data_IF_126128298495
#
_entry.id   IF_126128298495
#
_cell.length_a   1.000
_cell.length_b   1.000
_cell.length_c   1.000
_cell.angle_alpha   90.00
_cell.angle_beta   90.00
_cell.angle_gamma   90.00
#
_symmetry.space_group_name_H-M   'P 1'
#
loop_
_entity.id
_entity.type
_entity.pdbx_description
1 polymer ?
#
# COMPACT_ATOMS: atom_id res chain seq x y z
N UNK A 1 -9.90 3.35 -27.70
CA UNK A 1 -9.60 3.77 -26.96
C UNK A 1 -8.56 4.14 -25.92
N UNK A 2 -7.56 4.68 -25.78
CA UNK A 2 -6.11 4.39 -24.28
C UNK A 2 -6.78 4.05 -23.32
N UNK A 3 -6.31 3.45 -22.45
CA UNK A 3 -7.34 3.22 -21.10
C UNK A 3 -6.71 4.56 -20.54
N UNK A 4 -8.22 5.29 -19.47
CA UNK A 4 -8.31 6.37 -18.86
C UNK A 4 -6.97 6.61 -17.84
N UNK A 5 -7.02 5.24 -17.54
CA UNK A 5 -5.44 5.46 -16.54
C UNK A 5 -4.60 4.18 -16.98
N UNK A 6 -3.35 4.22 -16.57
CA UNK A 6 -2.52 3.49 -16.46
C UNK A 6 -0.80 3.56 -15.18
N UNK A 7 -0.69 2.44 -14.39
CA UNK A 7 0.33 2.57 -13.86
C UNK A 7 1.40 1.95 -14.82
N UNK A 8 2.69 2.79 -13.93
CA UNK A 8 3.94 2.45 -14.53
C UNK A 8 4.55 2.52 -13.29
N UNK A 9 4.87 0.89 -12.99
CA UNK A 9 5.41 0.06 -11.93
C UNK A 9 6.72 -1.09 -12.18
N UNK A 10 7.48 -1.21 -10.97
CA UNK A 10 8.26 -2.28 -11.44
C UNK A 10 7.15 -3.35 -11.20
N UNK A 11 7.68 -4.76 -11.55
CA UNK A 11 6.68 -6.12 -11.44
C UNK A 11 6.86 -6.49 -10.27
N UNK A 12 6.55 -5.74 -9.46
CA UNK A 12 6.29 -6.03 -8.07
C UNK A 12 5.09 -5.39 -7.55
N UNK A 13 4.70 -6.09 -5.94
CA UNK A 13 3.70 -5.27 -5.13
C UNK A 13 4.52 -3.75 -4.93
N UNK A 14 5.06 -3.90 -3.93
CA UNK A 14 5.38 -2.25 -3.43
C UNK A 14 4.74 -0.87 -3.00
N UNK A 15 4.61 -0.06 -3.50
CA UNK A 15 3.67 1.05 -3.98
C UNK A 15 2.66 0.90 -4.66
N UNK A 16 2.77 0.30 -5.67
CA UNK A 16 2.23 0.07 -6.60
C UNK A 16 0.83 -0.84 -6.21
N UNK A 17 0.89 -0.98 -5.40
CA UNK A 17 -0.22 -2.12 -4.55
C UNK A 17 -1.48 -1.50 -4.30
N UNK A 18 -1.10 -0.99 -3.42
CA UNK A 18 -2.29 0.09 -2.98
C UNK A 18 -3.18 0.60 -4.03
N UNK A 19 -2.61 1.15 -5.01
CA UNK A 19 -3.26 2.04 -6.25
C UNK A 19 -4.14 0.69 -6.33
N UNK A 20 -3.63 -0.89 -6.97
CA UNK A 20 -4.15 -1.58 -7.74
C UNK A 20 -5.13 -2.22 -7.11
N UNK A 21 -5.09 -2.61 -5.79
CA UNK A 21 -6.19 -2.13 -4.69
C UNK A 21 -7.41 -1.62 -4.90
N UNK A 22 -6.81 0.10 -4.84
CA UNK A 22 -8.00 0.92 -4.82
C UNK A 22 -9.13 0.68 -6.23
N UNK A 23 -7.54 0.56 -7.64
CA UNK A 23 -8.55 0.57 -8.94
C UNK A 23 -9.85 -0.80 -9.01
N UNK A 24 -9.78 -1.93 -8.42
CA UNK A 24 -9.67 -3.23 -8.83
C UNK A 24 -11.23 -2.90 -7.40
N UNK A 25 -11.22 -2.21 -6.47
CA UNK A 25 -11.96 -2.49 -5.14
C UNK A 25 -13.37 -1.34 -6.08
N UNK A 26 -12.47 -0.39 -6.45
CA UNK A 26 -13.76 0.86 -7.19
C UNK A 26 -14.32 0.59 -8.74
N UNK A 27 -14.01 -0.87 -9.28
CA UNK A 27 -14.29 -1.24 -10.21
C UNK A 27 -14.01 -0.69 -11.38
N UNK A 28 -12.69 -0.14 -11.36
CA UNK A 28 -11.97 1.21 -12.30
C UNK A 28 -11.25 0.25 -13.15
N UNK A 29 -10.65 -0.19 -14.12
CA UNK A 29 -10.05 -0.27 -15.24
C UNK A 29 -8.76 0.44 -14.92
N UNK A 30 -7.19 0.00 -14.70
CA UNK A 30 -6.59 -0.09 -14.79
C UNK A 30 -5.29 -0.67 -15.57
N UNK A 31 -4.46 0.21 -16.88
CA UNK A 31 -3.83 -0.09 -17.46
C UNK A 31 -2.21 -0.46 -16.75
N UNK A 32 -1.41 -1.35 -17.41
CA UNK A 32 0.31 -1.60 -16.52
C UNK A 32 1.23 -1.78 -17.34
N UNK A 33 2.24 -0.73 -17.14
CA UNK A 33 3.59 -0.64 -17.80
C UNK A 33 4.18 -1.27 -16.37
N UNK A 34 4.87 -2.70 -16.66
CA UNK A 34 5.37 -3.16 -15.10
C UNK A 34 7.04 -3.45 -15.84
N UNK A 35 8.01 -2.94 -15.29
CA UNK A 35 9.22 -2.62 -15.58
C UNK A 35 10.04 -4.04 -15.06
N UNK A 36 10.49 -5.03 -15.36
CA UNK A 36 11.60 -5.91 -14.91
C UNK A 36 12.20 -5.44 -13.41
N UNK A 37 12.58 -6.52 -12.08
CA UNK A 37 13.37 -5.98 -11.39
C UNK A 37 14.16 -7.11 -11.18
N UNK A 38 14.25 -8.10 -12.31
CA UNK A 38 15.57 -9.34 -12.12
C UNK A 38 16.57 -8.29 -13.37
N UNK A 39 16.26 -7.68 -14.46
CA UNK A 39 16.58 -6.72 -15.02
C UNK A 39 16.78 -5.32 -15.88
N UNK A 40 17.62 -4.58 -15.33
CA UNK A 40 17.47 -3.53 -14.85
C UNK A 40 17.81 -2.16 -16.00
N UNK A 41 18.05 -2.94 -17.51
CA UNK A 41 18.33 -2.11 -18.23
C UNK A 41 16.97 -1.35 -18.76
N UNK A 42 15.87 -1.86 -19.01
CA UNK A 42 14.59 -1.33 -19.88
C UNK A 42 14.45 -0.18 -18.45
N UNK A 43 15.08 -0.05 -16.96
CA UNK A 43 14.11 0.80 -16.19
C UNK A 43 15.62 1.95 -16.55
N UNK A 44 16.47 1.43 -16.28
CA UNK A 44 17.95 2.24 -16.68
C UNK A 44 17.76 3.39 -17.56
N UNK A 45 17.16 2.84 -19.10
CA UNK A 45 16.59 3.69 -20.17
C UNK A 45 15.44 4.26 -19.89
N UNK A 46 14.79 4.50 -19.42
CA UNK A 46 13.58 5.11 -18.70
C UNK A 46 13.28 6.04 -17.80
N UNK A 47 14.49 5.78 -17.08
CA UNK A 47 14.65 6.25 -15.49
C UNK A 47 14.14 8.17 -16.05
N UNK A 48 15.28 8.74 -16.83
CA UNK A 48 15.68 9.72 -16.65
C UNK A 48 14.17 10.99 -17.22
N UNK A 49 13.35 9.88 -17.72
CA UNK A 49 11.70 10.67 -18.24
C UNK A 49 11.01 10.90 -17.55
N UNK A 50 11.38 10.48 -15.80
CA UNK A 50 10.24 10.06 -14.78
C UNK A 50 11.10 11.79 -13.84
N UNK A 51 10.47 12.71 -13.63
CA UNK A 51 10.84 13.91 -13.17
C UNK A 51 11.69 13.85 -11.64
N UNK A 52 11.81 12.17 -11.16
CA UNK A 52 12.66 12.03 -9.88
C UNK A 52 13.12 10.90 -10.30
N UNK A 53 13.34 10.11 -11.55
CA UNK A 53 14.55 9.42 -11.58
C UNK A 53 13.63 7.92 -10.83
N UNK A 54 12.33 8.06 -10.60
CA UNK A 54 11.50 6.92 -9.33
C UNK A 54 9.82 6.65 -10.22
N UNK A 55 9.54 5.10 -9.37
CA UNK A 55 8.37 5.06 -9.64
C UNK A 55 7.10 4.39 -8.65
N UNK A 56 6.32 4.45 -8.60
CA UNK A 56 5.26 4.90 -9.66
C UNK A 56 4.61 6.13 -10.17
N UNK A 57 4.84 6.05 -11.33
CA UNK A 57 4.17 6.65 -11.69
C UNK A 57 2.41 6.48 -12.37
N UNK A 58 1.11 7.55 -12.12
CA UNK A 58 0.43 7.50 -12.77
C UNK A 58 -0.05 8.07 -13.51
N UNK A 59 -0.76 7.73 -14.92
CA UNK A 59 -0.88 8.18 -15.92
C UNK A 59 -2.88 8.29 -16.35
N UNK A 60 -3.16 9.75 -16.30
CA UNK A 60 -4.36 9.66 -16.57
C UNK A 60 -4.49 11.03 -17.70
N UNK A 61 -5.01 10.45 -18.79
CA UNK A 61 -5.46 11.09 -19.59
C UNK A 61 -4.22 11.74 -20.47
N UNK A 62 -3.33 11.03 -20.47
CA UNK A 62 -2.09 11.40 -21.04
C UNK A 62 -1.20 12.34 -20.06
N UNK A 63 -1.68 13.07 -19.14
CA UNK A 63 -0.88 13.77 -17.75
C UNK A 63 -0.39 12.65 -17.17
N UNK A 64 0.87 12.56 -16.64
CA UNK A 64 1.84 11.93 -15.64
C UNK A 64 1.78 12.85 -14.35
N UNK A 65 1.34 11.70 -13.34
CA UNK A 65 1.52 11.48 -11.70
C UNK A 65 2.27 11.09 -11.05
N UNK A 66 3.03 11.94 -10.66
CA UNK A 66 4.88 10.56 -9.71
C UNK A 66 4.54 10.84 -8.30
N UNK A 67 4.94 10.28 -7.52
CA UNK A 67 5.12 10.30 -6.41
C UNK A 67 3.85 9.20 -5.44
N UNK A 68 4.04 8.28 -4.69
CA UNK A 68 2.95 7.31 -4.65
C UNK A 68 1.77 8.37 -3.54
N UNK A 69 2.10 9.05 -2.35
CA UNK A 69 1.52 9.91 -1.64
C UNK A 69 0.16 10.75 -2.43
N UNK A 70 1.33 11.35 -3.56
CA UNK A 70 0.49 12.09 -4.73
C UNK A 70 -0.63 11.99 -5.26
N UNK A 71 -0.32 10.40 -5.61
CA UNK A 71 -1.27 9.52 -6.58
C UNK A 71 -2.33 8.90 -5.79
N UNK A 72 -2.19 8.83 -4.26
CA UNK A 72 -3.30 8.37 -3.59
C UNK A 72 -4.06 9.18 -3.52
N UNK A 73 -3.39 10.58 -2.98
CA UNK A 73 -4.48 11.71 -2.61
C UNK A 73 -5.28 12.40 -3.91
N UNK A 74 -4.75 11.85 -5.24
CA UNK A 74 -5.18 12.59 -6.46
C UNK A 74 -6.27 11.92 -6.37
N UNK A 75 -6.25 10.35 -6.66
CA UNK A 75 -7.48 9.28 -6.85
C UNK A 75 -8.50 9.41 -5.62
N UNK A 76 -8.15 10.20 -4.24
CA UNK A 76 -8.65 9.84 -3.97
C UNK A 76 -9.73 11.12 -3.74
N UNK A 77 -9.54 12.25 -4.14
CA UNK A 77 -10.40 13.80 -4.67
C UNK A 77 -11.33 12.71 -5.93
N UNK A 78 -10.48 12.14 -7.05
CA UNK A 78 -11.19 11.68 -7.98
C UNK A 78 -12.21 10.94 -8.00
N UNK A 79 -12.31 9.71 -7.25
CA UNK A 79 -13.10 8.99 -6.70
C UNK A 79 -13.78 9.22 -5.18
N UNK A 80 -13.74 10.48 -4.81
CA UNK A 80 -14.57 10.84 -3.57
C UNK A 80 -14.25 9.69 -2.01
N UNK A 81 -12.96 9.76 -2.09
CA UNK A 81 -12.51 8.72 -1.17
C UNK A 81 -11.16 9.60 0.09
N UNK A 82 -11.56 10.52 -0.17
CA UNK A 82 -11.56 11.35 0.88
C UNK A 82 -12.11 11.81 2.47
N UNK A 83 -13.07 11.51 2.00
CA UNK A 83 -13.76 12.00 3.25
C UNK A 83 -15.27 13.01 3.02
N UNK A 84 -15.75 13.55 3.80
CA UNK A 84 -16.24 14.72 3.13
C UNK A 84 -16.13 16.24 3.97
N UNK A 85 -15.18 16.27 4.54
CA UNK A 85 -14.95 17.27 5.60
C UNK A 85 -13.07 17.84 5.74
N UNK A 86 -13.02 18.89 6.32
CA UNK A 86 -11.25 19.12 5.88
C UNK A 86 -10.75 18.12 7.30
N UNK A 87 -11.61 18.07 8.42
CA UNK A 87 -11.32 17.24 9.43
C UNK A 87 -10.84 15.97 8.47
N UNK A 88 -11.73 14.74 8.28
CA UNK A 88 -11.70 13.86 7.45
C UNK A 88 -10.30 13.57 6.76
N UNK A 89 -10.00 14.77 5.85
CA UNK A 89 -8.82 14.81 4.93
C UNK A 89 -7.67 15.19 5.48
N UNK A 90 -7.35 15.45 6.66
CA UNK A 90 -6.43 16.26 7.84
C UNK A 90 -6.55 14.51 8.30
N UNK A 91 -7.16 13.85 9.21
CA UNK A 91 -7.15 12.64 9.28
C UNK A 91 -6.60 11.66 8.71
N UNK A 92 -6.96 11.77 7.77
CA UNK A 92 -6.76 10.54 6.60
C UNK A 92 -5.24 10.66 6.16
N UNK A 93 -4.84 11.94 5.47
CA UNK A 93 -3.45 12.28 5.71
C UNK A 93 -2.36 12.08 6.79
N UNK A 94 -2.77 12.51 8.04
CA UNK A 94 -2.12 11.78 9.47
C UNK A 94 -1.85 10.60 9.31
N UNK A 95 -2.67 9.33 9.01
CA UNK A 95 -3.00 8.22 9.27
C UNK A 95 -2.10 8.00 7.57
N UNK A 96 -2.83 8.21 6.96
CA UNK A 96 -1.15 7.58 5.45
C UNK A 96 0.25 8.09 6.01
N UNK A 97 0.40 9.29 5.99
CA UNK A 97 1.45 9.33 6.78
C UNK A 97 2.39 8.40 8.19
N UNK A 98 1.46 7.96 8.99
CA UNK A 98 1.64 7.00 9.99
C UNK A 98 2.19 5.14 8.94
N UNK A 99 1.61 5.32 7.92
CA UNK A 99 1.87 4.19 7.22
C UNK A 99 2.93 4.35 6.01
N UNK A 100 3.03 5.28 6.03
CA UNK A 100 4.20 5.50 4.90
C UNK A 100 5.90 5.45 6.20
N UNK A 101 5.47 5.88 7.29
CA UNK A 101 6.78 5.75 8.37
C UNK A 101 6.59 4.14 8.99
N UNK A 102 5.62 3.66 8.83
CA UNK A 102 5.85 1.94 9.14
C UNK A 102 6.02 1.08 8.10
N UNK A 103 5.55 1.36 7.19
CA UNK A 103 6.27 0.75 5.88
C UNK A 103 7.35 0.55 5.48
N UNK A 104 8.17 1.93 5.94
CA UNK A 104 9.50 2.80 5.26
C UNK A 104 10.04 1.63 5.89
N UNK A 105 9.72 1.73 7.28
CA UNK A 105 11.10 0.88 8.51
C UNK A 105 11.24 -0.61 8.24
N UNK A 106 9.76 -0.82 7.58
CA UNK A 106 9.61 -2.46 6.80
C UNK A 106 10.98 -2.53 5.69
N UNK A 107 10.60 -1.30 4.45
CA UNK A 107 11.64 -1.40 3.47
C UNK A 107 13.01 -1.36 3.79
N UNK A 108 13.54 -0.49 4.75
CA UNK A 108 14.77 -0.68 5.38
C UNK A 108 15.25 -1.64 5.65
N UNK A 109 14.22 -2.28 6.97
CA UNK A 109 14.60 -3.84 7.33
C UNK A 109 15.05 -4.73 6.27
N UNK A 110 13.95 -4.84 4.88
CA UNK A 110 13.90 -5.98 3.77
C UNK A 110 15.04 -5.55 3.12
N UNK A 111 15.33 -4.64 2.51
CA UNK A 111 16.95 -3.97 1.66
C UNK A 111 18.04 -3.69 2.21
N UNK A 112 18.05 -3.85 3.72
CA UNK A 112 19.21 -3.73 4.40
C UNK A 112 19.62 -5.06 4.88
N UNK A 113 20.18 -5.68 6.20
CA UNK A 113 20.54 -6.74 7.23
C UNK A 113 19.67 -7.71 7.45
N UNK A 114 18.68 -7.78 6.54
CA UNK A 114 17.47 -8.92 7.12
C UNK A 114 17.99 -9.90 7.69
N UNK A 115 18.90 -10.35 7.14
CA UNK A 115 19.92 -11.43 7.73
C UNK A 115 20.50 -11.80 9.16
N UNK A 116 20.73 -10.37 9.57
CA UNK A 116 21.40 -9.96 10.85
C UNK A 116 20.39 -10.37 11.96
N UNK A 117 20.96 -11.79 12.73
CA UNK A 117 20.56 -11.91 13.92
C UNK A 117 19.85 -10.43 14.95
N UNK A 118 20.87 -9.68 15.28
CA UNK A 118 20.27 -8.47 16.10
C UNK A 118 19.45 -7.66 15.71
N UNK A 119 19.58 -7.51 14.19
CA UNK A 119 18.68 -6.45 13.70
C UNK A 119 17.03 -7.10 13.44
N UNK A 120 17.14 -8.81 13.25
CA UNK A 120 15.92 -9.58 13.16
C UNK A 120 15.25 -9.21 14.75
N UNK A 121 16.25 -9.32 15.90
CA UNK A 121 15.28 -9.59 16.91
C UNK A 121 14.77 -8.26 17.22
N UNK A 122 15.52 -6.70 17.22
CA UNK A 122 15.03 -5.76 17.36
C UNK A 122 13.93 -5.55 16.34
N UNK A 123 13.82 -5.50 15.02
CA UNK A 123 12.79 -5.79 13.85
C UNK A 123 11.74 -6.39 14.36
N UNK A 124 11.76 -7.52 14.90
CA UNK A 124 10.41 -8.05 15.31
C UNK A 124 9.72 -7.87 16.88
N UNK A 125 11.11 -7.65 17.66
CA UNK A 125 10.71 -7.75 19.17
C UNK A 125 10.42 -6.23 19.38
N UNK A 126 10.72 -5.27 18.82
CA UNK A 126 10.59 -4.17 18.78
C UNK A 126 10.13 -3.14 18.06
N UNK A 127 10.85 -3.50 16.47
CA UNK A 127 9.97 -1.97 15.81
C UNK A 127 8.36 -2.39 15.07
N UNK A 128 8.69 -3.18 14.68
CA UNK A 128 7.15 -4.04 14.03
C UNK A 128 6.00 -3.86 15.19
N UNK A 129 5.98 -4.40 16.21
CA UNK A 129 4.98 -4.38 17.24
C UNK A 129 4.87 -2.82 17.60
N UNK A 130 5.56 -2.01 17.67
CA UNK A 130 5.32 -0.44 18.42
C UNK A 130 4.82 0.01 17.36
N UNK A 131 5.07 0.05 15.96
CA UNK A 131 4.84 0.59 14.97
C UNK A 131 3.54 0.31 14.38
N UNK A 132 2.85 -1.15 14.41
CA UNK A 132 1.69 -1.65 14.55
C UNK A 132 0.64 -0.98 15.59
N UNK A 133 1.77 -1.31 16.45
CA UNK A 133 0.57 -0.41 17.78
C UNK A 133 0.05 0.45 18.11
N UNK A 134 0.99 1.91 17.29
CA UNK A 134 0.54 3.31 17.48
C UNK A 134 -0.22 3.46 16.84
N UNK A 135 -0.23 2.85 15.30
CA UNK A 135 -1.27 2.77 14.44
C UNK A 135 -2.88 2.35 14.70
N UNK A 136 -2.70 1.05 15.51
CA UNK A 136 -4.18 0.82 15.58
C UNK A 136 -4.72 1.57 17.03
N UNK A 137 -3.65 2.61 18.00
CA UNK A 137 -4.49 3.01 18.65
C UNK A 137 -4.93 4.39 17.96
N UNK A 138 -4.23 4.74 16.80
CA UNK A 138 -4.91 6.12 16.26
C UNK A 138 -6.44 5.57 15.55
N UNK A 139 -6.47 4.27 14.81
CA UNK A 139 -7.09 3.83 14.04
C UNK A 139 -8.46 3.84 15.41
N UNK A 140 -8.20 3.38 16.34
CA UNK A 140 -9.34 3.29 16.99
C UNK A 140 -9.75 4.68 17.56
N UNK A 141 -9.30 5.78 17.32
CA UNK A 141 -9.86 6.84 17.91
C UNK A 141 -11.28 7.63 17.36
N UNK A 142 -11.35 6.92 16.03
CA UNK A 142 -12.71 7.08 15.00
C UNK A 142 -13.90 5.30 14.78
N UNK A 143 -14.89 6.31 15.59
CA UNK A 143 -15.76 4.74 15.67
C UNK A 143 -15.16 3.45 15.85
N UNK A 144 -14.36 4.08 17.38
CA UNK A 144 -13.44 2.51 17.82
C UNK A 144 -13.11 1.49 16.98
N UNK A 145 -12.22 2.03 15.71
CA UNK A 145 -11.72 1.33 14.86
C UNK A 145 -12.87 -0.04 14.23
N UNK A 146 -13.91 0.02 13.94
CA UNK A 146 -14.70 -1.12 14.19
C UNK A 146 -14.96 -1.04 12.25
N UNK A 147 -15.04 -0.25 11.56
CA UNK A 147 -15.01 -0.22 10.02
C UNK A 147 -13.45 0.18 9.50
N UNK A 148 -13.89 1.53 8.83
CA UNK A 148 -12.71 2.00 8.00
C UNK A 148 -11.72 2.99 9.00
N UNK A 149 -10.84 3.86 8.49
CA UNK A 149 -9.87 4.48 9.04
C UNK A 149 -10.53 5.91 9.23
N UNK A 150 -11.88 5.81 8.54
CA UNK A 150 -12.03 7.47 8.94
C UNK A 150 -13.88 6.58 9.30
N UNK A 151 -13.81 5.68 10.30
CA UNK A 151 -15.33 5.50 10.50
C UNK A 151 -16.13 4.45 9.66
N UNK A 152 -17.18 5.16 9.56
CA UNK A 152 -18.25 4.41 8.33
C UNK A 152 -17.81 4.33 6.70
N UNK A 153 -16.88 5.38 6.54
CA UNK A 153 -16.25 5.48 4.96
C UNK A 153 -15.15 5.22 4.95
N UNK A 154 -15.31 4.41 3.88
CA UNK A 154 -14.04 3.85 2.97
C UNK A 154 -13.25 5.35 2.81
N UNK A 155 -11.73 5.16 2.50
CA UNK A 155 -11.25 6.05 2.36
C UNK A 155 -9.90 5.46 1.54
N UNK A 156 -9.11 6.37 0.45
CA UNK A 156 -7.94 6.08 -0.07
C UNK A 156 -6.40 5.31 1.08
N UNK A 157 -7.12 5.60 2.45
CA UNK A 157 -5.80 4.64 3.35
C UNK A 157 -6.02 3.84 3.39
N UNK A 158 -7.65 2.97 3.87
CA UNK A 158 -7.99 1.88 3.92
C UNK A 158 -7.22 0.62 2.70
N UNK A 159 -6.67 1.20 1.95
CA UNK A 159 -6.26 0.20 0.82
C UNK A 159 -4.79 -0.31 1.15
N UNK A 160 -4.07 1.41 1.65
CA UNK A 160 -2.66 1.45 2.11
C UNK A 160 -2.49 0.62 3.76
N UNK A 161 -3.63 0.89 4.16
CA UNK A 161 -3.75 0.15 5.78
C UNK A 161 -3.50 -1.60 4.87
N UNK A 162 -4.63 -2.24 4.38
CA UNK A 162 -4.66 -2.93 4.07
C UNK A 162 -3.56 -3.98 3.50
N UNK A 163 -2.77 -3.02 2.38
CA UNK A 163 -1.55 -3.56 2.08
C UNK A 163 -0.33 -3.76 2.88
N UNK A 164 0.06 -2.83 3.86
CA UNK A 164 0.98 -2.98 5.07
C UNK A 164 0.60 -4.15 5.85
N UNK A 165 -0.62 -4.28 5.91
CA UNK A 165 -0.94 -5.05 6.77
C UNK A 165 -0.56 -6.52 6.47
N UNK A 166 -1.20 -7.08 5.34
CA UNK A 166 -1.00 -7.99 4.37
C UNK A 166 0.51 -8.24 4.14
N UNK A 167 1.45 -7.32 3.60
CA UNK A 167 3.34 -7.66 4.01
C UNK A 167 3.54 -7.66 5.07
N UNK A 168 3.08 -7.39 6.28
CA UNK A 168 3.57 -7.30 7.56
C UNK A 168 3.46 -9.15 8.04
N UNK A 169 1.68 -9.25 7.71
CA UNK A 169 1.58 -10.94 7.95
C UNK A 169 2.49 -11.96 7.29
N UNK A 170 2.74 -11.16 5.88
CA UNK A 170 3.50 -12.16 4.69
C UNK A 170 5.08 -12.53 5.53
N UNK A 171 5.26 -10.85 6.13
CA UNK A 171 6.79 -11.12 6.93
C UNK A 171 6.86 -12.10 8.02
N UNK A 172 5.64 -12.03 9.22
CA UNK A 172 5.25 -12.56 10.61
C UNK A 172 4.13 -12.62 10.53
N UNK A 173 3.19 -14.33 10.08
CA UNK A 173 1.45 -14.60 10.02
C UNK A 173 1.71 -14.38 11.75
N UNK A 174 2.41 -14.02 12.97
CA UNK A 174 1.71 -13.69 14.34
C UNK A 174 1.38 -12.25 14.44
N UNK A 175 1.84 -11.33 13.61
CA UNK A 175 2.05 -9.84 13.34
C UNK A 175 0.93 -9.35 13.92
N UNK A 176 -0.61 -10.08 13.68
CA UNK A 176 -2.19 -8.99 14.48
C UNK A 176 -2.64 -9.92 15.17
N UNK A 177 -1.69 -11.02 16.32
CA UNK A 177 -2.60 -11.66 16.88
C UNK A 177 -2.76 -10.80 18.57
N UNK A 178 -2.07 -9.77 18.67
CA UNK A 178 -2.21 -8.56 19.55
C UNK A 178 -2.48 -7.51 19.08
N UNK A 179 -3.33 -7.44 18.35
CA UNK A 179 -3.99 -6.13 17.50
C UNK A 179 -5.32 -6.58 16.26
N UNK A 180 -6.13 -6.93 17.42
CA UNK A 180 -7.81 -7.13 16.97
C UNK A 180 -8.38 -6.47 16.21
N UNK A 181 -8.55 -5.13 16.37
CA UNK A 181 -8.89 -4.06 15.44
C UNK A 181 -8.07 -4.09 13.48
N UNK A 182 -7.08 -4.66 13.78
CA UNK A 182 -6.64 -4.66 12.19
C UNK A 182 -6.57 -5.91 11.81
N UNK A 183 -6.88 -7.11 12.39
CA UNK A 183 -6.84 -8.59 12.40
C UNK A 183 -8.46 -8.60 11.74
N UNK A 184 -9.02 -7.91 12.40
CA UNK A 184 -10.80 -8.02 11.51
C UNK A 184 -11.04 -6.70 10.79
N UNK A 185 -9.73 -6.18 10.40
CA UNK A 185 -10.24 -5.16 9.56
C UNK A 185 -9.74 -5.62 8.18
N UNK A 186 -8.60 -6.11 8.37
CA UNK A 186 -7.58 -6.93 7.41
C UNK A 186 -9.14 -8.14 6.59
N UNK A 187 -9.21 -9.36 7.59
CA UNK A 187 -10.26 -9.57 7.39
C UNK A 187 -11.31 -9.30 6.28
N UNK A 188 -11.73 -8.62 6.97
CA UNK A 188 -13.55 -7.86 6.22
C UNK A 188 -12.83 -7.62 4.93
N UNK A 189 -11.93 -6.43 4.92
CA UNK A 189 -11.64 -5.49 3.81
C UNK A 189 -10.64 -6.71 2.77
N UNK A 190 -10.36 -7.73 3.19
CA UNK A 190 -9.56 -8.73 1.77
C UNK A 190 -11.67 -9.54 1.23
N UNK A 191 -12.49 -9.86 2.10
CA UNK A 191 -13.29 -10.18 1.76
C UNK A 191 -14.64 -9.11 0.65
N UNK A 192 -14.16 -8.39 0.68
CA UNK A 192 -14.80 -7.01 -0.62
C UNK A 192 -14.81 -8.05 -1.61
N UNK A 193 -16.01 -7.90 -2.89
CA UNK A 193 -16.31 -8.77 -3.17
C UNK A 193 -14.87 -8.13 -4.36
N UNK A 194 -14.84 -7.12 -4.93
CA UNK A 194 -13.96 -7.10 -6.15
C UNK A 194 -12.58 -7.59 -5.65
N UNK A 195 -12.00 -7.04 -3.90
CA UNK A 195 -10.99 -7.28 -3.53
C UNK A 195 -10.44 -8.62 -3.70
N UNK A 196 -11.24 -9.55 -3.15
CA UNK A 196 -11.13 -11.20 -3.36
C UNK A 196 -11.03 -11.36 -4.54
N UNK A 197 -11.58 -11.12 -5.80
CA UNK A 197 -11.38 -11.82 -6.93
C UNK A 197 -9.90 -11.07 -7.45
N UNK A 198 -10.03 -9.91 -7.43
CA UNK A 198 -7.93 -9.21 -7.14
C UNK A 198 -7.12 -10.40 -6.66
N UNK A 199 -7.46 -10.88 -5.03
CA UNK A 199 -6.50 -10.80 -4.35
C UNK A 199 -6.19 -12.30 -4.95
N UNK A 200 -6.67 -13.38 -5.41
CA UNK A 200 -6.91 -14.40 -6.19
C UNK A 200 -6.05 -14.58 -6.93
N UNK A 201 -6.53 -13.70 -8.05
CA UNK A 201 -5.64 -13.46 -9.37
C UNK A 201 -4.01 -12.97 -8.81
N UNK A 202 -3.99 -12.23 -7.94
CA UNK A 202 -2.86 -11.49 -7.46
C UNK A 202 -1.97 -12.64 -6.55
N UNK A 203 -2.44 -13.54 -5.84
CA UNK A 203 -1.75 -15.01 -5.27
C UNK A 203 -1.35 -15.66 -6.64
N UNK A 204 -2.59 -15.95 -7.37
CA UNK A 204 -2.18 -16.57 -8.64
C UNK A 204 -1.10 -16.51 -9.66
N UNK A 205 -0.95 -14.92 -9.93
CA UNK A 205 0.29 -14.29 -10.38
C UNK A 205 1.55 -14.69 -9.62
N UNK A 206 1.78 -15.12 -8.58
CA UNK A 206 3.25 -15.41 -8.07
C UNK A 206 4.16 -13.84 -7.76
N UNK A 207 3.65 -12.71 -8.07
CA UNK A 207 4.08 -11.27 -7.68
C UNK A 207 4.78 -11.50 -6.45
N UNK A 208 6.19 -10.68 -6.56
CA UNK A 208 6.62 -10.89 -5.08
C UNK A 208 6.39 -9.46 -4.64
N UNK A 209 6.81 -9.23 -3.50
CA UNK A 209 6.62 -8.26 -2.33
C UNK A 209 7.74 -7.14 -2.93
N UNK A 210 8.48 -7.55 -2.96
CA UNK A 210 9.80 -6.84 -3.16
C UNK A 210 10.25 -7.30 -3.82
N UNK A 211 11.78 -6.01 -4.64
CA UNK A 211 12.21 -6.73 -5.84
C UNK A 211 13.51 -7.15 -5.34
N UNK A 212 13.57 -7.56 -4.23
CA UNK A 212 14.88 -8.57 -3.50
C UNK A 212 14.42 -9.73 -3.49
N UNK A 213 13.33 -10.38 -3.47
CA UNK A 213 12.49 -11.62 -3.29
C UNK A 213 12.30 -12.15 -2.06
N UNK A 214 12.88 -11.12 -1.04
CA UNK A 214 11.95 -10.81 0.25
C UNK A 214 11.20 -10.49 0.68
N UNK A 215 10.38 -11.31 1.52
CA UNK A 215 9.29 -10.86 1.63
C UNK A 215 8.71 -11.33 3.39
#
# INVERSE_FOLDING_TARGET
>A
MSPKFELIYFNVRGYGEAIRLLFADQGKELAETRYPVDNWDEWSKAKDSFPFGQVPCLVEDGKRIVQFGTIMRHLSRAFSLNGDSEDDETYADMFFEGLRDAHKKWAEFIYGDFDDPETRATFFGTTLPTAVGQLQKLFATREKGQQFVLGKKISYVDYYLFEVMDVFLNLDPTTLDNFPLFKVFHERFGERPNLKRYLEKRAASGIKISGNGRQ
#
